data_IF_798172651795
#
_entry.id   IF_798172651795
#
_cell.length_a   1.000
_cell.length_b   1.000
_cell.length_c   1.000
_cell.angle_alpha   90.00
_cell.angle_beta   90.00
_cell.angle_gamma   90.00
#
_symmetry.space_group_name_H-M   'P 1'
#
loop_
_entity.id
_entity.type
_entity.pdbx_description
1 polymer ?
#
# COMPACT_ATOMS: atom_id res chain seq x y z
N UNK A 1 16.31 -35.54 -54.65
CA UNK A 1 16.04 -34.88 -54.67
C UNK A 1 14.75 -34.57 -54.66
N UNK A 2 13.99 -34.35 -53.77
CA UNK A 2 13.64 -32.99 -52.53
C UNK A 2 12.95 -33.71 -51.48
N UNK A 3 13.28 -33.85 -50.49
CA UNK A 3 12.75 -34.39 -48.95
C UNK A 3 11.69 -33.22 -48.42
N UNK A 4 10.63 -33.55 -48.27
CA UNK A 4 9.64 -32.76 -47.94
C UNK A 4 9.40 -32.93 -46.07
N UNK A 5 10.11 -32.13 -45.38
CA UNK A 5 9.44 -32.21 -44.01
C UNK A 5 8.74 -31.59 -43.88
N UNK A 6 7.28 -32.14 -42.73
CA UNK A 6 6.32 -31.48 -42.26
C UNK A 6 6.90 -31.18 -40.97
N UNK A 7 6.64 -29.63 -40.99
CA UNK A 7 6.79 -28.67 -39.68
C UNK A 7 5.19 -28.25 -39.50
N UNK A 8 4.38 -29.07 -38.57
CA UNK A 8 3.52 -29.34 -38.03
C UNK A 8 3.68 -27.99 -36.96
N UNK A 9 3.45 -26.77 -37.09
CA UNK A 9 2.81 -25.46 -36.97
C UNK A 9 1.82 -25.37 -36.37
N UNK A 10 2.26 -25.53 -34.49
CA UNK A 10 1.76 -25.44 -33.18
C UNK A 10 1.23 -23.98 -33.43
N UNK A 11 0.15 -23.62 -33.82
CA UNK A 11 -0.46 -22.02 -33.30
C UNK A 11 -1.09 -21.96 -31.88
N UNK A 12 -0.48 -22.01 -31.07
CA UNK A 12 -0.84 -21.41 -29.75
C UNK A 12 -1.24 -19.67 -29.73
N UNK A 13 -2.53 -19.57 -30.56
CA UNK A 13 -3.10 -18.18 -30.05
C UNK A 13 -3.61 -18.09 -28.27
N UNK A 14 -2.59 -18.09 -27.48
CA UNK A 14 -2.99 -17.24 -26.44
C UNK A 14 -3.75 -16.01 -26.62
N UNK A 15 -4.69 -15.33 -26.63
CA UNK A 15 -5.34 -14.44 -27.22
C UNK A 15 -4.96 -14.33 -25.49
N UNK A 16 -4.18 -13.81 -24.27
CA UNK A 16 -4.62 -12.91 -23.11
C UNK A 16 -5.20 -11.33 -23.82
N UNK A 17 -6.58 -11.42 -23.96
CA UNK A 17 -7.04 -10.03 -23.95
C UNK A 17 -6.65 -9.71 -22.48
N UNK A 18 -5.90 -9.14 -21.73
CA UNK A 18 -5.85 -8.13 -20.93
C UNK A 18 -6.37 -7.08 -21.19
N UNK A 19 -7.37 -7.09 -20.85
CA UNK A 19 -8.46 -6.18 -20.23
C UNK A 19 -7.21 -5.18 -19.39
N UNK A 20 -7.00 -4.41 -19.55
CA UNK A 20 -5.99 -3.59 -18.98
C UNK A 20 -7.17 -2.30 -18.42
N UNK A 21 -8.03 -3.01 -17.08
CA UNK A 21 -8.79 -2.07 -15.92
C UNK A 21 -7.26 -1.78 -15.51
N UNK A 22 -7.32 -0.29 -15.26
CA UNK A 22 -5.97 0.54 -14.68
C UNK A 22 -5.62 -0.40 -13.65
N UNK A 23 -5.04 -1.60 -13.18
CA UNK A 23 -4.76 -1.68 -11.79
C UNK A 23 -3.93 -1.40 -10.95
N UNK A 24 -4.94 -1.34 -9.66
CA UNK A 24 -4.36 -0.03 -8.69
C UNK A 24 -2.94 -0.66 -8.37
N UNK A 25 -1.68 -0.59 -8.25
CA UNK A 25 -0.95 -1.11 -8.03
C UNK A 25 -1.05 -1.86 -6.88
N UNK A 26 0.27 -3.22 -6.90
CA UNK A 26 0.20 -4.01 -5.82
C UNK A 26 1.16 -2.90 -4.61
N UNK A 27 0.42 -3.20 -3.35
CA UNK A 27 1.61 -2.78 -2.31
C UNK A 27 2.56 -2.92 -2.68
N UNK A 28 3.73 -2.07 -2.17
CA UNK A 28 4.90 -1.97 -2.23
C UNK A 28 5.43 -2.92 -1.09
N UNK A 29 6.27 -3.91 -1.54
CA UNK A 29 7.21 -4.88 -0.56
C UNK A 29 7.83 -4.03 0.27
N UNK A 30 7.29 -4.70 2.03
CA UNK A 30 8.17 -3.77 3.07
C UNK A 30 9.29 -3.83 3.01
N UNK A 31 9.89 -5.08 2.80
CA UNK A 31 11.42 -4.63 2.62
C UNK A 31 12.32 -4.04 1.60
N UNK A 32 11.77 -3.73 0.48
CA UNK A 32 11.61 -2.80 -0.56
C UNK A 32 11.50 -1.33 -0.41
N UNK A 33 10.72 -1.09 0.34
CA UNK A 33 10.14 0.13 0.25
C UNK A 33 11.03 0.84 1.75
N UNK A 34 11.69 -0.29 2.60
CA UNK A 34 12.74 0.79 3.69
C UNK A 34 14.10 1.30 3.31
N UNK A 35 14.57 0.82 2.22
CA UNK A 35 15.87 1.32 1.11
C UNK A 35 15.10 2.44 0.60
N UNK A 36 14.29 2.87 0.47
CA UNK A 36 13.91 4.12 -0.23
C UNK A 36 13.85 5.59 0.13
N UNK A 37 14.03 6.79 -0.20
CA UNK A 37 14.27 7.55 1.09
C UNK A 37 12.82 8.14 0.37
N UNK A 38 12.91 9.51 1.86
CA UNK A 38 11.75 10.11 2.32
C UNK A 38 10.99 10.25 0.81
N UNK A 39 11.18 11.03 -0.09
CA UNK A 39 11.10 11.78 -1.54
C UNK A 39 10.59 10.62 -2.08
N UNK A 40 11.63 9.45 -2.78
CA UNK A 40 10.99 8.71 -3.40
C UNK A 40 9.66 7.99 -2.85
N UNK A 41 9.47 7.42 -1.48
CA UNK A 41 8.73 6.89 -0.77
C UNK A 41 7.18 7.82 -1.00
N UNK A 42 7.41 9.34 -0.92
CA UNK A 42 6.49 10.66 -0.50
C UNK A 42 5.81 10.54 -2.37
N UNK A 43 6.71 10.33 -3.11
CA UNK A 43 5.95 10.12 -4.54
C UNK A 43 5.54 8.83 -4.83
N UNK A 44 5.92 7.80 -4.18
CA UNK A 44 5.19 6.54 -4.71
C UNK A 44 3.75 6.55 -3.79
N UNK A 45 3.33 7.39 -2.92
CA UNK A 45 2.59 7.74 -1.76
C UNK A 45 1.41 7.99 -2.86
N UNK A 46 1.81 9.06 -3.14
CA UNK A 46 1.15 10.07 -4.24
C UNK A 46 0.66 9.25 -5.45
N UNK A 47 1.66 8.22 -5.96
CA UNK A 47 0.73 7.83 -7.05
C UNK A 47 -0.12 6.81 -6.56
N UNK A 48 0.17 5.79 -5.28
CA UNK A 48 -0.61 4.98 -4.93
C UNK A 48 -2.22 5.83 -4.22
N UNK A 49 -1.67 6.60 -3.83
CA UNK A 49 -3.33 7.37 -3.23
C UNK A 49 -4.29 8.17 -4.98
N UNK A 50 -3.35 8.47 -5.65
CA UNK A 50 -4.07 8.51 -6.86
C UNK A 50 -4.89 7.72 -8.08
N UNK A 51 -4.06 6.49 -7.54
CA UNK A 51 -4.84 5.04 -7.88
C UNK A 51 -5.99 4.92 -7.19
N UNK A 52 -5.47 5.16 -5.93
CA UNK A 52 -7.02 4.29 -5.16
C UNK A 52 -7.85 5.11 -5.25
N UNK A 53 -7.73 6.73 -5.46
CA UNK A 53 -9.25 7.58 -5.24
C UNK A 53 -10.01 7.51 -6.89
N UNK A 54 -9.06 6.51 -8.12
CA UNK A 54 -9.77 6.25 -9.09
C UNK A 54 -10.65 5.18 -8.66
N UNK A 55 -10.27 4.28 -7.66
CA UNK A 55 -10.73 2.74 -7.81
C UNK A 55 -12.04 3.11 -6.82
N UNK A 56 -12.81 1.48 -6.46
CA UNK A 56 -13.74 1.43 -5.85
C UNK A 56 -13.41 1.27 -4.46
N UNK A 57 -14.60 1.50 -3.70
CA UNK A 57 -13.93 0.98 -2.22
C UNK A 57 -14.22 -0.36 -1.95
N UNK A 58 -14.18 -0.80 -2.70
CA UNK A 58 -14.28 -2.81 -2.28
C UNK A 58 -13.05 -2.43 -2.64
N UNK A 59 -12.43 -2.32 -4.08
CA UNK A 59 -10.82 -2.49 -4.32
C UNK A 59 -9.82 -1.98 -3.62
N UNK A 60 -10.22 -0.23 -2.72
CA UNK A 60 -9.53 -0.14 -2.23
C UNK A 60 -9.09 -1.01 -0.64
N UNK A 61 -10.63 -1.50 -0.17
CA UNK A 61 -10.38 -2.26 1.00
C UNK A 61 -9.61 -3.62 0.79
N UNK A 62 -9.74 -3.95 -0.67
CA UNK A 62 -8.90 -4.97 -0.91
C UNK A 62 -6.97 -4.98 -1.21
N UNK A 63 -6.68 -3.46 -1.47
CA UNK A 63 -5.32 -3.27 -1.22
C UNK A 63 -5.19 -2.88 -0.02
N UNK A 64 -5.83 -2.64 0.77
CA UNK A 64 -5.31 -2.08 1.98
C UNK A 64 -5.26 -3.59 2.83
N UNK A 65 -6.02 -4.65 2.91
CA UNK A 65 -5.84 -5.76 3.22
C UNK A 65 -4.72 -6.44 2.83
N UNK A 66 -4.40 -6.45 1.50
CA UNK A 66 -3.41 -7.02 0.94
C UNK A 66 -1.82 -6.06 1.46
N UNK A 67 -2.00 -5.05 1.76
CA UNK A 67 -0.80 -4.56 2.12
C UNK A 67 -0.55 -4.89 3.94
N UNK A 68 -1.87 -5.12 4.29
CA UNK A 68 -1.95 -5.27 5.76
C UNK A 68 -1.02 -7.09 5.68
N UNK A 69 -1.79 -7.89 5.24
CA UNK A 69 -1.08 -9.42 4.93
C UNK A 69 0.29 -9.45 4.54
N UNK A 70 0.51 -8.42 3.73
CA UNK A 70 2.36 -8.45 3.68
C UNK A 70 3.06 -8.17 4.81
N UNK A 71 2.67 -7.59 5.37
CA UNK A 71 3.18 -7.19 6.98
C UNK A 71 3.47 -8.29 7.49
N UNK A 72 1.54 -8.87 7.40
CA UNK A 72 1.79 -10.36 8.86
C UNK A 72 2.38 -11.03 8.49
N UNK A 73 3.23 -11.42 7.44
CA UNK A 73 3.71 -12.57 6.76
C UNK A 73 5.12 -12.66 7.30
N UNK A 74 5.68 -11.18 7.11
CA UNK A 74 7.28 -11.26 7.46
C UNK A 74 7.38 -11.71 8.91
N UNK A 75 9.08 -11.87 9.23
CA UNK A 75 9.24 -12.87 9.96
C UNK A 75 9.32 -11.43 10.87
N UNK A 76 9.46 -11.85 12.46
CA UNK A 76 9.72 -11.34 13.59
C UNK A 76 11.29 -10.05 13.19
N UNK A 77 12.05 -10.61 12.59
CA UNK A 77 13.63 -10.06 12.45
C UNK A 77 13.32 -8.67 11.54
N UNK A 78 12.50 -9.38 10.11
CA UNK A 78 12.30 -8.47 9.68
C UNK A 78 10.98 -7.30 9.58
N UNK A 79 10.26 -7.13 10.35
CA UNK A 79 9.49 -6.89 11.70
C UNK A 79 10.11 -5.90 12.33
N UNK A 80 11.44 -6.04 12.99
CA UNK A 80 12.06 -5.14 13.87
C UNK A 80 13.03 -4.35 13.06
N UNK A 81 13.35 -5.17 11.76
CA UNK A 81 14.22 -4.47 10.25
C UNK A 81 13.89 -2.82 10.38
N UNK A 82 12.58 -2.81 9.65
CA UNK A 82 11.26 -2.30 9.30
C UNK A 82 11.30 -1.17 9.92
N UNK A 83 11.06 -1.60 11.71
CA UNK A 83 10.72 -0.62 12.67
C UNK A 83 12.43 0.24 12.47
N UNK A 84 12.74 0.03 13.16
CA UNK A 84 14.51 0.51 13.36
C UNK A 84 14.71 1.34 12.45
N UNK A 85 14.67 0.77 10.78
CA UNK A 85 14.82 1.90 10.01
C UNK A 85 14.01 3.18 9.21
N UNK A 86 12.76 2.51 9.80
CA UNK A 86 11.70 3.78 9.88
C UNK A 86 11.72 4.27 10.80
N UNK A 87 12.14 4.37 11.96
CA UNK A 87 12.71 5.10 12.71
C UNK A 87 13.50 6.37 12.61
N UNK A 88 14.40 5.49 11.91
CA UNK A 88 15.99 6.50 11.82
C UNK A 88 15.07 7.71 10.25
N UNK A 89 14.43 6.97 9.46
CA UNK A 89 14.18 7.94 8.55
C UNK A 89 12.98 9.17 8.72
N UNK A 90 12.53 8.57 9.84
CA UNK A 90 11.15 9.33 10.41
C UNK A 90 12.48 10.44 11.66
N UNK A 91 13.20 10.33 12.13
CA UNK A 91 13.80 11.33 12.22
C UNK A 91 14.77 12.37 11.90
N UNK A 92 14.82 11.91 10.48
CA UNK A 92 15.92 13.10 9.42
C UNK A 92 14.29 13.57 8.82
N UNK A 93 12.99 13.31 9.07
CA UNK A 93 12.16 14.38 7.99
C UNK A 93 12.21 15.89 8.85
N UNK A 94 12.48 16.18 7.82
CA UNK A 94 12.14 18.06 8.06
C UNK A 94 10.76 18.77 8.35
N UNK A 95 10.70 19.74 8.83
CA UNK A 95 9.40 20.28 9.01
C UNK A 95 8.66 20.31 7.75
N UNK A 96 9.26 20.64 6.80
CA UNK A 96 8.42 21.54 5.11
C UNK A 96 8.02 20.00 4.58
N UNK A 97 8.83 18.74 4.66
CA UNK A 97 8.54 17.10 4.13
C UNK A 97 7.13 16.84 5.22
N UNK A 98 7.42 17.07 6.64
CA UNK A 98 6.31 16.64 7.23
C UNK A 98 4.98 17.73 7.26
N UNK A 99 4.95 18.93 6.23
CA UNK A 99 3.67 19.62 6.23
C UNK A 99 3.25 18.98 4.88
N UNK A 100 4.28 18.82 3.88
CA UNK A 100 3.87 18.05 2.21
C UNK A 100 2.97 16.86 2.50
N UNK A 101 3.54 16.29 3.56
CA UNK A 101 3.37 14.44 4.01
C UNK A 101 1.46 14.64 4.82
N UNK A 102 1.15 16.29 5.49
CA UNK A 102 -0.03 16.16 5.85
C UNK A 102 -0.90 16.69 5.31
N UNK A 103 -0.64 17.64 4.62
CA UNK A 103 -1.64 18.39 2.72
C UNK A 103 -1.62 17.46 1.85
N UNK A 104 -1.04 16.11 1.73
CA UNK A 104 -0.83 14.98 1.40
C UNK A 104 -2.14 13.97 1.67
N UNK A 105 -1.83 13.74 3.03
CA UNK A 105 -2.80 12.98 3.68
C UNK A 105 -4.35 13.36 3.83
N UNK A 106 -4.63 14.84 3.88
CA UNK A 106 -5.85 15.85 3.95
C UNK A 106 -6.35 15.81 2.78
N UNK A 107 -5.65 15.58 1.58
CA UNK A 107 -5.93 15.71 0.25
C UNK A 107 -6.49 14.51 -0.17
N UNK A 108 -6.12 13.47 -0.11
CA UNK A 108 -6.32 11.91 -0.08
C UNK A 108 -7.96 11.80 0.69
N UNK A 109 -7.74 12.37 1.81
CA UNK A 109 -8.85 11.98 2.51
C UNK A 109 -10.34 12.56 2.25
N UNK A 110 -10.12 13.85 1.80
CA UNK A 110 -11.11 14.98 1.35
C UNK A 110 -11.63 14.35 -0.02
N UNK A 111 -11.21 13.44 -1.02
CA UNK A 111 -11.17 12.47 -2.06
C UNK A 111 -11.82 11.54 -1.96
N UNK A 112 -11.79 11.51 -0.83
CA UNK A 112 -13.05 9.57 -0.58
C UNK A 112 -14.36 9.96 -0.28
N UNK A 113 -15.42 8.60 -0.28
CA UNK A 113 -16.96 8.90 -0.66
C UNK A 113 -17.10 9.33 0.84
N UNK A 114 -18.14 9.87 1.14
CA UNK A 114 -18.91 10.25 2.46
C UNK A 114 -18.95 9.06 3.45
N UNK A 115 -19.38 7.80 3.16
CA UNK A 115 -19.43 6.66 4.07
C UNK A 115 -17.97 6.51 4.17
N UNK A 116 -16.89 6.32 3.24
CA UNK A 116 -15.49 5.83 4.23
C UNK A 116 -14.53 7.22 4.45
N UNK A 117 -15.65 8.42 4.46
CA UNK A 117 -14.70 9.61 5.58
C UNK A 117 -15.35 9.55 6.81
N UNK A 118 -16.43 8.65 7.09
CA UNK A 118 -17.55 8.62 7.88
C UNK A 118 -17.09 7.79 8.86
N UNK A 119 -16.51 6.56 8.37
CA UNK A 119 -15.89 5.56 8.68
C UNK A 119 -14.38 5.43 9.49
N UNK A 120 -13.56 6.32 8.31
CA UNK A 120 -12.54 6.91 9.05
C UNK A 120 -12.64 7.36 10.31
N UNK A 121 -13.30 8.25 10.32
CA UNK A 121 -13.41 9.34 11.77
C UNK A 121 -14.16 8.75 12.78
N UNK A 122 -15.00 8.13 12.68
CA UNK A 122 -15.17 6.66 13.54
C UNK A 122 -14.32 6.08 14.03
N UNK A 123 -13.49 5.63 13.41
CA UNK A 123 -12.20 4.50 13.79
C UNK A 123 -11.61 5.69 14.83
N UNK A 124 -11.06 6.69 13.95
CA UNK A 124 -10.35 8.23 14.77
C UNK A 124 -11.24 8.19 16.23
N UNK A 125 -11.96 8.76 16.34
CA UNK A 125 -12.79 8.81 17.68
C UNK A 125 -13.09 7.94 18.69
N UNK A 126 -13.01 6.51 17.93
CA UNK A 126 -13.07 5.54 19.04
C UNK A 126 -11.63 5.35 19.51
N UNK A 127 -10.49 5.56 18.58
CA UNK A 127 -8.82 5.65 18.97
C UNK A 127 -8.71 6.31 19.84
N UNK A 128 -9.30 7.77 19.61
CA UNK A 128 -9.11 9.34 20.68
C UNK A 128 -9.73 8.72 22.15
N UNK A 129 -10.88 8.18 22.05
CA UNK A 129 -11.45 7.42 23.33
C UNK A 129 -10.97 6.54 23.84
N UNK A 130 -9.82 5.77 23.81
CA UNK A 130 -9.54 4.44 23.79
C UNK A 130 -8.90 5.31 25.46
N UNK A 131 -8.67 4.35 26.63
CA UNK A 131 -7.71 4.59 28.22
C UNK A 131 -5.97 4.26 26.95
N UNK A 132 -5.39 4.91 28.27
CA UNK A 132 -4.07 3.93 28.07
C UNK A 132 -3.58 2.48 28.04
N UNK A 133 -4.55 1.91 29.05
CA UNK A 133 -4.32 0.62 28.68
C UNK A 133 -4.82 -0.19 28.21
N UNK A 134 -6.16 0.01 27.11
CA UNK A 134 -6.29 -0.31 25.76
C UNK A 134 -5.94 0.09 24.78
N UNK A 135 -5.07 1.22 24.31
CA UNK A 135 -4.08 1.60 23.70
C UNK A 135 -2.76 0.75 23.62
N UNK A 136 -2.35 0.56 24.76
CA UNK A 136 -0.91 -0.42 25.64
C UNK A 136 -1.30 -1.97 24.86
N UNK A 137 -2.61 -2.39 25.12
CA UNK A 137 -3.01 -3.84 25.14
C UNK A 137 -3.45 -3.65 22.99
N UNK A 138 -3.28 -2.71 22.37
CA UNK A 138 -3.41 -2.86 21.04
C UNK A 138 -2.10 -2.79 20.28
N UNK A 139 -1.39 -2.30 20.58
CA UNK A 139 0.53 -2.36 20.44
C UNK A 139 0.55 -3.66 20.60
N UNK A 140 0.34 -4.35 22.33
CA UNK A 140 0.97 -5.75 22.13
C UNK A 140 -0.14 -6.88 21.37
N UNK A 141 -0.80 -6.59 20.49
CA UNK A 141 -1.47 -7.58 19.97
C UNK A 141 -0.58 -7.89 18.46
N UNK A 142 -0.01 -9.15 18.53
CA UNK A 142 0.70 -9.74 17.38
C UNK A 142 -0.57 -9.26 16.27
N UNK A 143 0.53 -8.19 15.35
CA UNK A 143 -0.48 -7.61 14.24
C UNK A 143 -0.67 -9.34 13.43
#
# INVERSE_FOLDING_TARGET
>A
MIYKKWIVGALFSVSVISLASAAIPEPPNPLANINLSFDQRFEQMKEIDAALLKATPEERKAYWHQRRNQMKALSPEDRKLIQEKMKTQWQSITPEQKEKMKAERKAFFEGLTPEEQAEMKAHRAKWDNMSPEEKQKWFKQPG
#
